data_IF_624169764908
#
_entry.id   IF_624169764908
#
_cell.length_a   1.000
_cell.length_b   1.000
_cell.length_c   1.000
_cell.angle_alpha   90.00
_cell.angle_beta   90.00
_cell.angle_gamma   90.00
#
_symmetry.space_group_name_H-M   'P 1'
#
loop_
_entity.id
_entity.type
_entity.pdbx_description
1 polymer ?
#
# COMPACT_ATOMS: atom_id res chain seq x y z
N UNK A 1 -0.81 26.32 -19.73
CA UNK A 1 0.52 25.24 -18.67
C UNK A 1 1.54 25.02 -20.01
N UNK A 2 2.79 25.24 -19.46
CA UNK A 2 4.16 24.72 -20.19
C UNK A 2 4.33 23.22 -19.79
N UNK A 3 3.99 22.27 -20.58
CA UNK A 3 4.42 20.91 -19.93
C UNK A 3 6.08 20.52 -20.65
N UNK A 4 6.88 20.01 -19.57
CA UNK A 4 7.94 19.75 -20.40
C UNK A 4 8.42 18.49 -21.65
N UNK A 5 8.87 18.82 -22.96
CA UNK A 5 8.40 17.86 -24.32
C UNK A 5 9.26 16.71 -24.08
N UNK A 6 9.94 16.18 -22.61
CA UNK A 6 10.62 14.92 -21.98
C UNK A 6 8.89 14.21 -21.60
N UNK A 7 8.31 14.97 -20.84
CA UNK A 7 7.41 14.68 -19.96
C UNK A 7 6.04 14.27 -21.03
N UNK A 8 6.16 14.83 -21.96
CA UNK A 8 5.07 14.58 -23.40
C UNK A 8 5.40 13.39 -23.98
N UNK A 9 6.31 12.94 -24.17
CA UNK A 9 7.29 11.86 -24.55
C UNK A 9 7.07 10.48 -23.99
N UNK A 10 7.20 10.75 -22.76
CA UNK A 10 6.50 9.59 -22.05
C UNK A 10 5.02 9.11 -21.28
N UNK A 11 4.57 10.47 -21.42
CA UNK A 11 3.10 10.04 -21.63
C UNK A 11 2.28 9.72 -23.07
N UNK A 12 2.87 10.28 -24.05
CA UNK A 12 2.54 9.62 -24.98
C UNK A 12 2.89 8.08 -25.33
N UNK A 13 4.03 7.49 -25.19
CA UNK A 13 4.61 6.13 -24.96
C UNK A 13 3.64 5.83 -23.37
N UNK A 14 3.85 6.16 -22.37
CA UNK A 14 2.55 5.34 -22.05
C UNK A 14 1.50 5.28 -22.19
N UNK A 15 0.69 6.13 -22.96
CA UNK A 15 -0.74 6.04 -23.33
C UNK A 15 -1.33 5.17 -24.47
N UNK A 16 0.20 5.44 -25.25
CA UNK A 16 0.31 3.98 -26.61
C UNK A 16 0.38 2.59 -25.81
N UNK A 17 1.21 2.06 -24.96
CA UNK A 17 1.48 1.11 -24.25
C UNK A 17 0.35 0.30 -23.59
N UNK A 18 -1.04 1.39 -23.08
CA UNK A 18 -1.94 0.83 -22.28
C UNK A 18 -2.87 1.33 -23.17
N UNK A 19 -2.85 1.65 -24.53
CA UNK A 19 -4.24 1.33 -25.67
C UNK A 19 -4.99 2.43 -25.71
N UNK A 20 -4.62 3.80 -24.56
CA UNK A 20 -5.44 4.58 -24.20
C UNK A 20 -5.11 5.93 -25.13
N UNK A 21 -5.81 6.77 -24.80
CA UNK A 21 -5.15 8.38 -25.26
C UNK A 21 -4.59 8.93 -24.49
N UNK A 22 -4.51 10.07 -24.72
CA UNK A 22 -3.06 10.86 -24.28
C UNK A 22 -3.94 11.77 -23.09
N UNK A 23 -5.52 12.00 -23.72
CA UNK A 23 -5.98 13.19 -22.71
C UNK A 23 -6.70 11.96 -21.28
N UNK A 24 -7.26 10.97 -22.23
CA UNK A 24 -7.40 9.56 -20.43
C UNK A 24 -6.71 9.94 -19.70
N UNK A 25 -5.03 9.39 -20.06
CA UNK A 25 -4.07 9.27 -19.37
C UNK A 25 -3.93 10.58 -18.59
N UNK A 26 -3.97 12.04 -18.81
CA UNK A 26 -3.79 13.18 -18.63
C UNK A 26 -4.71 13.88 -17.50
N UNK A 27 -6.09 13.08 -17.92
CA UNK A 27 -7.22 13.14 -16.90
C UNK A 27 -7.39 12.21 -15.89
N UNK A 28 -7.11 11.08 -16.33
CA UNK A 28 -7.05 9.69 -14.57
C UNK A 28 -5.55 10.81 -13.86
N UNK A 29 -4.50 11.07 -14.48
CA UNK A 29 -3.20 11.56 -13.39
C UNK A 29 -3.79 13.12 -13.04
N UNK A 30 -4.97 13.43 -13.42
CA UNK A 30 -5.49 14.69 -12.74
C UNK A 30 -6.59 14.52 -11.67
N UNK A 31 -6.98 13.34 -11.59
CA UNK A 31 -8.07 12.73 -11.26
C UNK A 31 -7.56 12.06 -9.87
N UNK A 32 -6.22 11.02 -9.89
CA UNK A 32 -5.34 10.84 -8.74
C UNK A 32 -4.76 11.49 -7.93
N UNK A 33 -4.15 12.51 -8.71
CA UNK A 33 -3.82 14.16 -7.98
C UNK A 33 -4.65 14.66 -7.13
N UNK A 34 -5.69 15.15 -7.36
CA UNK A 34 -6.93 15.61 -6.44
C UNK A 34 -7.33 15.04 -5.59
N UNK A 35 -7.45 13.71 -5.72
CA UNK A 35 -8.06 12.29 -4.92
C UNK A 35 -6.50 12.23 -3.79
N UNK A 36 -5.51 12.57 -4.36
CA UNK A 36 -4.76 11.86 -3.55
C UNK A 36 -4.35 13.20 -2.73
N UNK A 37 -4.79 13.96 -2.93
CA UNK A 37 -4.55 15.73 -2.07
C UNK A 37 -5.54 15.29 -0.97
N UNK A 38 -6.83 15.05 -1.32
CA UNK A 38 -7.70 15.29 -0.59
C UNK A 38 -7.88 13.98 0.18
N UNK A 39 -7.63 12.68 -0.18
CA UNK A 39 -7.17 11.54 1.31
C UNK A 39 -6.13 11.70 1.71
N UNK A 40 -5.27 12.56 1.31
CA UNK A 40 -4.44 13.00 2.88
C UNK A 40 -4.91 13.36 4.40
N UNK A 41 -5.86 12.79 4.22
CA UNK A 41 -6.24 13.04 5.62
C UNK A 41 -4.83 12.60 6.74
N UNK A 42 -4.59 13.23 8.22
CA UNK A 42 -3.01 13.59 8.29
C UNK A 42 -3.23 12.03 8.97
N UNK A 43 -2.57 10.79 8.11
CA UNK A 43 -2.27 10.14 9.04
C UNK A 43 -1.28 9.92 9.94
N UNK A 44 -1.52 9.96 11.38
CA UNK A 44 -0.71 10.13 12.13
C UNK A 44 0.29 9.43 12.38
N UNK A 45 1.78 9.73 12.45
CA UNK A 45 2.61 9.14 12.23
C UNK A 45 2.80 8.11 13.78
N UNK A 46 3.34 6.68 12.46
CA UNK A 46 3.59 5.12 13.64
C UNK A 46 4.76 5.76 14.25
N UNK A 47 4.43 5.21 15.74
CA UNK A 47 6.24 5.65 16.31
C UNK A 47 6.20 3.85 16.32
N UNK A 48 7.27 3.48 15.63
CA UNK A 48 7.62 2.34 15.84
C UNK A 48 8.35 2.14 16.98
N UNK A 49 8.14 1.46 18.06
CA UNK A 49 9.40 1.00 19.40
C UNK A 49 10.43 0.65 18.65
N UNK A 50 11.63 1.30 19.41
CA UNK A 50 12.91 0.99 19.32
C UNK A 50 13.14 -0.56 19.73
N UNK A 51 14.52 -1.10 19.62
CA UNK A 51 14.94 -1.59 20.27
C UNK A 51 15.49 -1.87 21.62
N UNK A 52 14.72 -2.32 23.01
CA UNK A 52 14.83 -1.46 24.37
C UNK A 52 14.18 -0.66 24.82
N UNK A 53 12.89 -0.12 24.06
CA UNK A 53 12.02 0.64 24.61
C UNK A 53 11.60 -0.22 25.44
N UNK A 54 11.34 0.79 27.24
CA UNK A 54 10.98 0.15 28.08
C UNK A 54 9.02 0.21 27.46
N UNK A 55 8.54 0.72 27.09
CA UNK A 55 7.09 0.75 26.95
C UNK A 55 6.90 -0.30 25.32
N UNK A 56 8.56 -0.62 24.82
CA UNK A 56 7.67 -1.10 23.51
C UNK A 56 7.11 -3.22 23.82
N UNK A 57 6.59 -3.59 22.85
CA UNK A 57 5.82 -5.02 23.34
C UNK A 57 6.65 -5.83 24.29
N UNK A 58 6.97 -5.91 25.27
CA UNK A 58 7.23 -7.16 26.17
C UNK A 58 6.49 -8.45 25.74
N UNK A 59 6.99 -9.30 24.56
CA UNK A 59 6.77 -10.69 24.10
C UNK A 59 7.93 -10.99 25.14
N UNK A 60 7.22 -11.80 26.07
CA UNK A 60 7.98 -13.71 26.34
C UNK A 60 7.65 -14.06 26.00
N UNK A 61 8.84 -15.25 25.89
CA UNK A 61 8.83 -16.66 25.12
C UNK A 61 7.32 -17.50 24.84
N UNK A 62 6.70 -16.99 26.24
CA UNK A 62 5.21 -17.58 26.03
C UNK A 62 4.09 -17.36 25.36
N UNK A 63 4.11 -15.31 25.33
CA UNK A 63 3.29 -15.09 24.44
C UNK A 63 3.87 -15.42 22.88
N UNK A 64 5.00 -15.13 22.79
CA UNK A 64 5.37 -15.72 21.31
C UNK A 64 4.71 -16.77 20.70
N UNK A 65 4.39 -17.77 22.17
CA UNK A 65 4.58 -19.05 21.56
C UNK A 65 2.75 -19.31 21.56
N UNK A 66 2.28 -18.37 21.93
CA UNK A 66 0.76 -18.74 22.24
C UNK A 66 0.21 -17.90 20.49
N UNK A 67 1.06 -16.70 20.26
CA UNK A 67 0.70 -16.01 19.10
C UNK A 67 1.25 -16.73 17.57
N UNK A 68 2.25 -17.47 17.94
CA UNK A 68 2.55 -18.47 16.63
C UNK A 68 1.31 -19.85 16.65
N UNK A 69 1.32 -20.11 17.77
CA UNK A 69 0.04 -21.35 17.23
C UNK A 69 -1.07 -20.48 17.02
N UNK A 70 -1.39 -19.38 17.54
CA UNK A 70 -2.98 -19.00 17.08
C UNK A 70 -2.83 -18.83 15.50
N UNK A 71 -1.66 -18.54 14.69
CA UNK A 71 -1.41 -17.95 13.45
C UNK A 71 -1.37 -19.43 12.93
N UNK A 72 -0.79 -20.47 13.25
CA UNK A 72 -0.74 -21.89 12.58
C UNK A 72 -2.16 -22.20 12.33
N UNK A 73 -2.76 -22.05 13.73
CA UNK A 73 -4.46 -22.12 13.37
C UNK A 73 -5.45 -22.01 12.58
N UNK A 74 -5.08 -20.54 12.42
CA UNK A 74 -5.44 -19.57 11.49
C UNK A 74 -5.52 -20.26 9.87
N UNK A 75 -4.18 -20.42 9.75
CA UNK A 75 -3.71 -20.66 8.13
C UNK A 75 -4.32 -21.89 7.87
N UNK A 76 -4.30 -23.35 9.03
CA UNK A 76 -5.04 -24.25 8.61
C UNK A 76 -6.50 -24.51 8.43
N UNK A 77 -7.02 -23.73 9.14
CA UNK A 77 -8.79 -23.57 9.11
C UNK A 77 -8.82 -22.95 8.03
N UNK A 78 -8.07 -21.71 6.94
CA UNK A 78 -8.08 -21.25 6.19
C UNK A 78 -7.87 -22.01 4.83
N UNK A 79 -6.74 -23.09 5.16
CA UNK A 79 -6.77 -23.85 4.25
C UNK A 79 -8.20 -24.82 3.61
N UNK A 80 -8.52 -25.66 5.17
CA UNK A 80 -9.90 -26.00 4.83
C UNK A 80 -11.13 -25.39 4.42
N UNK A 81 -11.19 -24.00 4.37
CA UNK A 81 -12.48 -24.13 4.03
C UNK A 81 -11.96 -23.32 1.89
N UNK A 82 -11.13 -23.80 1.43
CA UNK A 82 -10.99 -24.15 0.23
C UNK A 82 -10.98 -24.87 -0.59
N UNK A 83 -11.63 -26.01 0.32
CA UNK A 83 -11.62 -27.31 -0.99
C UNK A 83 -12.94 -27.82 -0.18
N UNK A 84 -13.99 -27.11 -0.13
CA UNK A 84 -15.39 -27.42 -0.07
C UNK A 84 -16.35 -26.93 -1.11
#
# INVERSE_FOLDING_TARGET
MRIDEQLLNEAKAYAARKGRSLNSVMEDALRQLIHRSADVAERPPIKLPLSGDPHGPKLIWADIKELLYQDDVEHVLRAGHEDA
#
